data_IF_786654762366
#
_entry.id   IF_786654762366
#
_cell.length_a   1.000
_cell.length_b   1.000
_cell.length_c   1.000
_cell.angle_alpha   90.00
_cell.angle_beta   90.00
_cell.angle_gamma   90.00
#
_symmetry.space_group_name_H-M   'P 1'
#
loop_
_entity.id
_entity.type
_entity.pdbx_description
1 polymer ?
#
# COMPACT_ATOMS: atom_id res chain seq x y z
N UNK A 1 -12.22 16.12 -17.82
CA UNK A 1 -12.35 17.03 -16.40
C UNK A 1 -12.88 15.86 -15.53
N UNK A 2 -11.18 15.69 -14.27
CA UNK A 2 -11.02 14.49 -13.47
C UNK A 2 -12.23 15.07 -12.53
N UNK A 3 -12.93 14.41 -11.23
CA UNK A 3 -13.95 13.81 -11.05
C UNK A 3 -12.83 14.45 -9.49
N UNK A 4 -12.90 15.20 -8.91
CA UNK A 4 -11.91 15.72 -7.84
C UNK A 4 -12.63 15.33 -6.87
N UNK A 5 -12.39 13.82 -6.00
CA UNK A 5 -13.30 13.43 -4.71
C UNK A 5 -13.31 14.35 -4.25
N UNK A 6 -14.69 14.72 -3.40
CA UNK A 6 -15.33 15.82 -2.78
C UNK A 6 -14.71 16.04 -1.39
N UNK A 7 -14.06 14.69 -0.82
CA UNK A 7 -14.21 15.02 0.68
C UNK A 7 -12.31 15.48 0.78
N UNK A 8 -11.36 15.46 -0.17
CA UNK A 8 -10.36 15.69 -0.78
C UNK A 8 -9.31 14.88 -0.08
N UNK A 9 -10.00 13.23 0.27
CA UNK A 9 -8.86 12.30 0.75
C UNK A 9 -8.34 11.71 -0.47
N UNK A 10 -7.45 10.77 -0.33
CA UNK A 10 -6.12 10.11 -1.57
C UNK A 10 -7.13 8.76 -1.78
N UNK A 11 -7.52 8.37 -2.87
CA UNK A 11 -7.53 6.98 -3.43
C UNK A 11 -7.00 6.41 -2.44
N UNK A 12 -7.34 4.74 -2.30
CA UNK A 12 -6.52 3.88 -1.13
C UNK A 12 -6.20 2.73 -2.15
N UNK A 13 -5.16 2.46 -2.27
CA UNK A 13 -4.71 1.27 -3.04
C UNK A 13 -3.91 0.23 -1.44
N UNK A 14 -4.65 -1.01 -1.53
CA UNK A 14 -4.13 -2.06 -0.89
C UNK A 14 -3.56 -3.13 -1.94
N UNK A 15 -2.24 -3.46 -1.45
CA UNK A 15 -1.59 -4.89 -2.42
C UNK A 15 -2.15 -6.22 -1.30
N UNK A 16 -3.21 -6.75 -1.82
CA UNK A 16 -3.53 -8.05 -1.07
C UNK A 16 -3.09 -9.15 -2.19
N UNK A 17 -2.49 -9.20 -3.43
CA UNK A 17 -2.53 -9.98 -4.62
C UNK A 17 -1.18 -10.91 -4.18
N UNK A 18 -0.10 -10.41 -3.18
CA UNK A 18 0.69 -11.51 -2.95
C UNK A 18 0.64 -12.67 -2.82
N UNK A 19 1.57 -13.71 -3.33
CA UNK A 19 0.91 -15.50 -3.13
C UNK A 19 1.50 -15.48 -1.60
N UNK A 20 2.43 -14.72 -0.89
CA UNK A 20 2.73 -15.11 0.53
C UNK A 20 3.51 -16.96 0.65
N UNK A 21 4.30 -17.01 -0.25
CA UNK A 21 4.78 -18.33 -0.45
C UNK A 21 5.45 -18.67 1.05
N UNK A 22 5.70 -18.07 1.76
CA UNK A 22 5.92 -18.64 3.25
C UNK A 22 4.92 -19.17 3.82
N UNK A 23 3.63 -18.32 4.16
CA UNK A 23 2.31 -18.25 4.57
C UNK A 23 1.76 -19.77 4.09
N UNK A 24 2.01 -20.01 2.90
CA UNK A 24 1.11 -20.88 1.80
C UNK A 24 1.84 -22.50 2.80
N UNK A 25 2.37 -22.39 3.16
CA UNK A 25 3.63 -23.77 3.76
C UNK A 25 2.20 -23.74 5.11
N UNK A 26 1.93 -22.79 5.61
CA UNK A 26 0.64 -23.07 6.89
C UNK A 26 -0.45 -22.79 6.53
N UNK A 27 -0.76 -22.25 5.93
CA UNK A 27 -2.26 -21.75 4.94
C UNK A 27 -2.50 -21.69 4.01
N UNK A 28 -3.18 -22.40 3.16
CA UNK A 28 -3.43 -22.37 1.38
C UNK A 28 -4.85 -22.06 1.21
N UNK A 29 -5.65 -22.17 2.27
CA UNK A 29 -7.16 -21.86 1.93
C UNK A 29 -8.04 -20.65 2.26
N UNK A 30 -7.00 -19.32 2.69
CA UNK A 30 -6.97 -18.29 2.97
C UNK A 30 -6.40 -17.36 2.39
N UNK A 31 -6.76 -16.07 2.02
CA UNK A 31 -5.48 -15.56 1.27
C UNK A 31 -5.34 -14.57 2.56
N UNK A 32 -3.89 -14.32 2.44
CA UNK A 32 -2.81 -14.07 3.82
C UNK A 32 -3.32 -12.44 4.05
N UNK A 33 -4.14 -11.77 3.29
CA UNK A 33 -5.10 -10.85 3.97
C UNK A 33 -6.16 -10.47 4.53
N UNK A 34 -6.85 -12.19 5.01
CA UNK A 34 -8.30 -12.20 5.59
C UNK A 34 -7.82 -13.30 6.71
N UNK A 35 -6.45 -13.30 7.21
CA UNK A 35 -6.19 -14.25 8.45
C UNK A 35 -6.16 -13.15 9.39
N UNK A 36 -7.44 -13.91 10.37
CA UNK A 36 -7.89 -13.50 11.72
C UNK A 36 -6.96 -13.31 12.67
N UNK A 37 -6.35 -11.98 12.84
CA UNK A 37 -5.45 -11.52 14.61
C UNK A 37 -6.98 -11.61 15.10
N UNK A 38 -7.35 -12.08 16.54
CA UNK A 38 -7.75 -12.23 17.76
C UNK A 38 -9.37 -11.71 16.78
N UNK A 39 -9.32 -12.61 16.38
CA UNK A 39 -10.87 -13.04 15.51
C UNK A 39 -11.15 -11.93 14.45
N UNK A 40 -10.71 -11.17 14.11
CA UNK A 40 -10.95 -10.19 13.25
C UNK A 40 -9.81 -10.56 11.87
N UNK A 41 -10.14 -10.48 10.88
CA UNK A 41 -9.63 -10.64 9.31
C UNK A 41 -8.82 -9.14 9.33
N UNK A 42 -7.07 -9.59 8.95
CA UNK A 42 -6.15 -8.90 9.14
C UNK A 42 -6.89 -7.18 7.96
N UNK A 43 -7.43 -7.52 6.93
CA UNK A 43 -7.63 -6.56 6.00
C UNK A 43 -8.66 -5.67 6.70
N UNK A 44 -9.89 -6.28 7.81
CA UNK A 44 -10.62 -5.73 8.25
C UNK A 44 -10.33 -4.90 9.36
N UNK A 45 -8.63 -4.80 9.76
CA UNK A 45 -8.28 -3.65 10.39
C UNK A 45 -7.50 -2.55 9.85
N UNK A 46 -7.23 -3.10 8.80
CA UNK A 46 -6.80 -2.14 7.95
C UNK A 46 -8.21 -0.89 7.41
N UNK A 47 -9.22 -1.84 7.01
CA UNK A 47 -10.10 -1.36 6.40
C UNK A 47 -10.88 -0.33 7.22
N UNK A 48 -11.14 -0.48 8.52
CA UNK A 48 -11.68 -0.07 9.66
C UNK A 48 -11.13 1.18 9.55
N UNK A 49 -9.48 1.45 10.15
CA UNK A 49 -9.00 2.64 10.72
C UNK A 49 -9.03 3.41 9.41
N UNK A 50 -8.82 2.78 7.86
CA UNK A 50 -8.81 3.89 6.83
C UNK A 50 -10.34 4.94 6.40
N UNK A 51 -11.69 4.21 6.79
CA UNK A 51 -12.74 4.45 6.92
C UNK A 51 -12.64 5.13 7.79
N UNK A 52 -12.88 5.03 9.70
CA UNK A 52 -12.51 6.36 10.52
C UNK A 52 -12.05 7.18 10.08
N UNK A 53 -10.83 6.79 9.21
CA UNK A 53 -10.29 8.28 9.05
C UNK A 53 -10.79 9.29 7.81
N UNK A 54 -11.80 8.74 7.44
CA UNK A 54 -12.70 9.26 5.80
C UNK A 54 -12.00 8.61 5.01
N UNK A 55 -11.54 8.18 4.60
CA UNK A 55 -11.22 6.80 3.30
C UNK A 55 -12.78 6.80 2.47
N UNK A 56 -13.03 6.80 1.55
CA UNK A 56 -14.21 6.43 1.17
C UNK A 56 -14.04 5.53 -0.35
N UNK A 57 -12.86 5.59 -0.94
CA UNK A 57 -12.76 5.23 -2.34
C UNK A 57 -11.38 4.11 -1.89
N UNK A 58 -11.33 3.00 -1.93
CA UNK A 58 -10.64 1.61 -1.39
C UNK A 58 -10.34 0.58 -2.71
N UNK A 59 -9.60 0.91 -3.28
CA UNK A 59 -8.99 -0.53 -4.79
C UNK A 59 -8.34 -1.60 -3.75
N UNK A 60 -9.13 -2.88 -3.89
CA UNK A 60 -7.55 -4.02 -3.49
C UNK A 60 -7.47 -4.33 -4.57
N UNK A 61 -5.88 -4.60 -4.62
CA UNK A 61 -4.98 -5.84 -5.73
C UNK A 61 -5.00 -6.54 -5.55
N UNK A 62 -5.86 -7.66 -5.77
CA UNK A 62 -5.61 -9.33 -5.79
C UNK A 62 -5.28 -9.68 -6.82
N UNK A 63 -5.04 -11.10 -6.46
CA UNK A 63 -4.48 -12.36 -7.52
C UNK A 63 -4.95 -13.43 -6.92
N UNK A 64 -4.16 -14.34 -6.17
CA UNK A 64 -4.73 -15.26 -5.67
C UNK A 64 -5.86 -15.36 -4.57
N UNK A 65 -6.58 -16.39 -4.67
CA UNK A 65 -8.05 -16.83 -3.81
C UNK A 65 -8.49 -15.32 -4.18
N UNK A 66 -9.12 -14.32 -5.29
CA UNK A 66 -9.39 -13.35 -5.40
C UNK A 66 -10.87 -12.95 -4.61
N UNK A 67 -11.79 -14.41 -5.31
CA UNK A 67 -13.54 -14.69 -5.06
C UNK A 67 -13.61 -14.25 -3.62
N UNK A 68 -12.57 -14.76 -2.41
CA UNK A 68 -12.48 -14.83 -1.17
C UNK A 68 -12.59 -13.27 -0.60
N UNK A 69 -11.75 -12.53 -1.10
CA UNK A 69 -11.51 -11.24 -0.86
C UNK A 69 -12.78 -10.66 -1.17
N UNK A 70 -13.60 -10.45 -2.78
CA UNK A 70 -14.56 -10.07 -2.94
C UNK A 70 -15.71 -10.62 -2.67
N UNK A 71 -16.01 -11.85 -2.39
CA UNK A 71 -17.04 -11.87 -1.25
C UNK A 71 -17.18 -11.36 0.23
N UNK A 72 -15.89 -11.22 0.72
CA UNK A 72 -15.93 -10.43 2.07
C UNK A 72 -15.78 -9.34 2.19
N UNK A 73 -15.80 -8.34 1.10
CA UNK A 73 -15.74 -6.69 1.14
C UNK A 73 -17.24 -6.54 0.55
N UNK A 74 -17.84 -7.43 -0.16
CA UNK A 74 -19.23 -7.05 -0.93
C UNK A 74 -20.29 -7.13 0.69
N UNK A 75 -19.88 -7.76 1.58
CA UNK A 75 -20.73 -7.41 3.06
C UNK A 75 -20.02 -5.80 3.52
N UNK A 76 -19.47 -5.35 3.26
CA UNK A 76 -19.22 -3.79 3.52
C UNK A 76 -20.20 -2.90 2.63
N UNK A 77 -20.72 -1.98 3.63
CA UNK A 77 -20.93 -0.49 2.72
C UNK A 77 -20.84 0.87 3.44
N UNK A 78 -19.74 0.88 3.77
CA UNK A 78 -19.20 1.86 4.60
C UNK A 78 -18.13 2.51 3.88
N UNK A 79 -17.80 1.85 2.85
CA UNK A 79 -16.70 2.82 1.82
C UNK A 79 -17.24 2.34 0.43
N UNK A 80 -16.85 2.93 -0.68
CA UNK A 80 -16.64 2.07 -2.08
C UNK A 80 -15.22 1.71 -2.33
N UNK A 81 -15.91 -0.22 -2.94
CA UNK A 81 -14.64 -0.51 -2.78
C UNK A 81 -15.35 -0.91 -4.38
N UNK A 82 -13.68 -1.41 -4.89
CA UNK A 82 -12.99 -1.98 -6.11
C UNK A 82 -12.23 -2.53 -5.70
N UNK A 83 -11.88 -3.84 -6.99
CA UNK A 83 -11.16 -5.35 -7.14
C UNK A 83 -10.19 -4.65 -8.83
N UNK A 84 -8.86 -4.75 -8.56
CA UNK A 84 -7.95 -4.82 -9.37
C UNK A 84 -7.15 -6.49 -9.48
N UNK A 85 -7.88 -6.57 -10.23
CA UNK A 85 -7.49 -8.60 -10.56
C UNK A 85 -6.30 -8.84 -11.41
N UNK A 86 -4.89 -9.40 -10.53
CA UNK A 86 -3.72 -9.76 -11.53
C UNK A 86 -4.13 -11.11 -12.04
N UNK A 87 -4.18 -11.16 -13.13
CA UNK A 87 -3.95 -12.25 -13.90
C UNK A 87 -2.60 -13.54 -13.77
N UNK A 88 -1.45 -12.20 -13.71
CA UNK A 88 -0.28 -13.04 -13.25
C UNK A 88 0.36 -12.12 -12.51
N UNK A 89 1.48 -12.53 -11.59
CA UNK A 89 1.91 -11.81 -10.97
C UNK A 89 2.80 -10.65 -11.03
N UNK A 90 1.85 -8.93 -10.62
CA UNK A 90 3.35 -7.97 -11.57
C UNK A 90 3.93 -7.12 -10.39
N UNK A 91 3.75 -7.96 -9.30
CA UNK A 91 4.73 -7.26 -8.17
C UNK A 91 4.21 -5.84 -7.56
N UNK A 92 4.65 -5.10 -6.86
CA UNK A 92 4.05 -3.92 -6.19
C UNK A 92 3.77 -2.92 -7.23
N UNK A 93 5.12 -2.47 -7.44
CA UNK A 93 4.56 -1.65 -8.61
C UNK A 93 3.52 -2.17 -9.59
N UNK A 94 4.25 -3.09 -10.01
CA UNK A 94 3.39 -3.33 -11.73
C UNK A 94 1.59 -3.85 -11.21
N UNK A 95 1.47 -4.01 -9.84
CA UNK A 95 0.07 -3.90 -9.73
C UNK A 95 -0.57 -2.79 -9.60
N UNK A 96 -0.01 -1.63 -8.63
CA UNK A 96 -0.25 -0.26 -8.46
C UNK A 96 -1.15 0.29 -10.09
N UNK A 97 0.38 0.31 -10.71
CA UNK A 97 0.27 0.51 -12.71
C UNK A 97 -0.49 0.16 -12.91
N UNK A 98 -1.30 -1.60 -12.99
CA UNK A 98 -2.22 -2.10 -13.30
C UNK A 98 -3.84 -1.40 -13.01
N UNK A 99 -3.79 -1.31 -11.72
CA UNK A 99 -4.77 -0.16 -11.08
C UNK A 99 -4.72 1.03 -11.57
N UNK A 100 -4.45 1.55 -12.34
CA UNK A 100 -4.25 2.87 -12.59
C UNK A 100 -5.60 3.48 -13.12
N UNK A 101 -6.22 2.54 -14.15
CA UNK A 101 -7.57 3.62 -14.69
C UNK A 101 -8.95 3.26 -13.77
N UNK A 102 -8.75 2.59 -12.07
CA UNK A 102 -9.23 3.02 -10.95
C UNK A 102 -9.38 3.97 -10.42
N UNK A 103 -7.97 5.00 -10.58
CA UNK A 103 -7.73 5.91 -9.48
C UNK A 103 -8.71 7.16 -10.08
N UNK A 104 -8.70 8.08 -9.32
CA UNK A 104 -10.02 9.28 -9.73
C UNK A 104 -9.17 10.62 -8.78
N UNK A 105 -8.51 10.54 -7.91
CA UNK A 105 -7.66 11.33 -7.06
C UNK A 105 -6.11 11.43 -7.75
N UNK A 106 -5.89 13.03 -7.55
CA UNK A 106 -4.33 13.26 -7.98
C UNK A 106 -3.07 12.65 -7.04
N UNK A 107 -3.85 12.25 -5.94
CA UNK A 107 -2.91 11.19 -4.80
C UNK A 107 -3.34 10.27 -4.96
N UNK A 108 -2.79 9.01 -4.53
CA UNK A 108 -2.87 7.69 -4.52
C UNK A 108 -2.40 7.27 -2.86
N UNK A 109 -2.88 6.51 -1.98
CA UNK A 109 -2.44 6.22 -0.87
C UNK A 109 -2.35 4.56 -1.21
N UNK A 110 -1.46 4.15 -1.00
CA UNK A 110 -1.34 2.82 -1.20
C UNK A 110 -0.72 2.25 0.15
N UNK A 111 -0.85 1.23 0.65
CA UNK A 111 -0.55 0.08 1.67
C UNK A 111 -0.52 -1.45 1.43
N UNK A 112 0.68 -1.67 2.35
CA UNK A 112 0.92 -3.48 2.13
C UNK A 112 -0.34 -4.10 2.76
N UNK A 113 -0.73 -4.97 2.06
CA UNK A 113 -1.83 -5.91 2.71
C UNK A 113 -1.45 -6.60 3.81
N UNK A 114 -0.25 -6.72 4.10
CA UNK A 114 0.08 -7.90 5.30
C UNK A 114 1.13 -7.09 6.17
N UNK A 115 0.71 -5.87 6.35
CA UNK A 115 1.50 -5.06 7.48
C UNK A 115 0.69 -4.05 7.99
N UNK A 116 0.84 -3.85 9.44
CA UNK A 116 -0.02 -2.52 10.24
C UNK A 116 0.42 -1.57 11.11
N UNK A 117 0.61 -0.35 10.79
CA UNK A 117 1.48 0.67 11.35
C UNK A 117 -0.06 1.99 11.71
N UNK A 118 -0.07 1.80 13.02
CA UNK A 118 -0.59 3.66 12.99
C UNK A 118 -0.19 4.94 12.52
N UNK A 119 -1.11 5.49 11.55
CA UNK A 119 -0.66 6.90 11.09
C UNK A 119 -1.80 7.75 10.62
N UNK A 120 -1.49 9.01 10.69
CA UNK A 120 -2.90 9.65 10.24
C UNK A 120 -2.52 10.00 8.57
N UNK A 121 -3.38 9.40 8.27
CA UNK A 121 -3.68 10.10 6.35
C UNK A 121 -3.49 11.09 5.96
N UNK A 122 -4.55 12.19 7.05
CA UNK A 122 -4.43 13.79 6.83
C UNK A 122 -3.35 14.30 6.67
N UNK A 123 -2.55 13.83 7.95
CA UNK A 123 -1.33 14.34 7.88
C UNK A 123 0.44 14.04 7.19
N UNK A 124 -0.26 11.95 6.67
CA UNK A 124 1.00 11.69 5.85
C UNK A 124 0.20 12.86 4.21
N UNK A 125 -0.80 13.11 4.15
CA UNK A 125 -1.12 13.51 3.05
C UNK A 125 -0.70 15.32 2.92
N UNK A 126 -0.73 15.59 3.74
CA UNK A 126 -0.55 17.15 4.08
C UNK A 126 1.05 17.44 3.97
N UNK A 127 1.50 16.49 4.26
CA UNK A 127 2.98 16.28 3.99
C UNK A 127 3.38 16.38 2.56
N UNK A 128 2.83 15.15 2.08
CA UNK A 128 3.11 14.90 0.80
C UNK A 128 2.84 16.15 -0.32
N UNK A 129 1.89 16.86 -0.10
CA UNK A 129 1.29 18.11 -0.72
C UNK A 129 2.22 19.14 -0.71
N UNK A 130 2.57 19.55 1.01
CA UNK A 130 3.44 20.64 1.35
C UNK A 130 5.10 20.32 0.78
N UNK A 131 5.24 19.39 0.29
CA UNK A 131 6.66 19.42 -0.25
C UNK A 131 6.48 18.97 -2.14
N UNK A 132 5.97 19.19 -2.21
CA UNK A 132 5.52 18.52 -3.98
C UNK A 132 5.68 17.32 -4.38
N UNK A 133 5.70 16.68 -3.05
CA UNK A 133 6.62 15.29 -3.54
C UNK A 133 5.92 14.40 -4.43
N UNK A 134 6.60 13.47 -5.52
CA UNK A 134 6.08 12.69 -6.55
C UNK A 134 5.82 11.92 -5.32
N UNK A 135 6.33 11.32 -4.39
CA UNK A 135 6.67 10.05 -3.50
C UNK A 135 6.68 10.26 -2.04
N UNK A 136 6.32 9.92 -1.00
CA UNK A 136 6.27 9.55 0.14
C UNK A 136 5.94 8.53 1.00
N UNK A 137 7.24 8.13 1.68
CA UNK A 137 7.38 6.86 2.06
C UNK A 137 6.86 7.17 3.92
N UNK A 138 6.32 6.27 4.43
CA UNK A 138 5.80 6.27 5.90
C UNK A 138 7.16 5.47 6.42
N UNK A 139 7.82 6.11 6.99
CA UNK A 139 9.11 4.97 8.22
C UNK A 139 8.37 5.17 9.07
N UNK A 140 8.80 3.43 10.01
CA UNK A 140 9.08 3.80 11.58
C UNK A 140 10.48 3.44 11.94
N UNK A 141 10.82 4.04 13.14
CA UNK A 141 11.86 3.32 14.17
C UNK A 141 11.72 2.00 14.09
N UNK A 142 12.75 0.72 13.43
CA UNK A 142 12.55 -0.35 13.85
C UNK A 142 13.65 -0.82 14.73
N UNK A 143 13.58 -1.93 15.46
CA UNK A 143 14.54 -2.65 16.48
C UNK A 143 15.21 -3.61 15.88
N UNK A 144 13.84 -4.29 15.36
CA UNK A 144 14.72 -5.85 14.36
C UNK A 144 13.90 -6.20 13.48
N UNK A 145 14.32 -6.90 12.98
CA UNK A 145 13.69 -7.63 11.39
C UNK A 145 14.55 -7.52 10.06
N UNK A 146 15.19 -8.54 9.70
CA UNK A 146 15.63 -9.04 8.50
C UNK A 146 14.87 -8.74 6.93
N UNK A 147 13.73 -8.30 7.14
CA UNK A 147 13.00 -8.21 5.86
C UNK A 147 12.47 -6.89 5.73
N UNK A 148 12.92 -5.92 6.21
CA UNK A 148 12.81 -4.35 5.82
C UNK A 148 13.72 -3.25 4.79
N UNK A 149 13.23 -2.84 4.29
CA UNK A 149 14.20 -1.68 3.68
C UNK A 149 14.25 -0.83 4.60
N UNK A 150 15.63 -0.35 4.49
CA UNK A 150 16.49 0.92 5.13
C UNK A 150 16.25 2.05 4.36
N UNK A 151 16.01 3.33 4.85
CA UNK A 151 15.91 4.26 4.21
C UNK A 151 16.99 5.33 4.82
N UNK A 152 17.54 5.89 4.32
CA UNK A 152 18.75 7.71 4.61
C UNK A 152 17.91 8.95 4.43
N UNK A 153 17.75 9.93 5.12
CA UNK A 153 17.37 10.56 4.68
C UNK A 153 18.33 11.94 5.11
N UNK A 154 18.13 12.83 4.28
CA UNK A 154 18.99 14.24 4.74
C UNK A 154 18.01 15.38 5.52
N UNK A 155 18.40 15.94 5.87
CA UNK A 155 17.95 17.09 7.11
C UNK A 155 16.61 17.42 6.52
N UNK A 156 16.65 17.57 5.10
CA UNK A 156 14.94 17.84 4.71
C UNK A 156 13.91 17.22 4.64
N UNK A 157 14.22 15.55 5.03
CA UNK A 157 13.61 14.34 4.89
C UNK A 157 13.37 13.65 3.44
N UNK A 158 14.15 14.24 3.06
CA UNK A 158 14.52 13.83 1.22
C UNK A 158 14.90 12.52 1.46
N UNK A 159 14.85 11.43 0.48
CA UNK A 159 15.56 9.85 0.43
C UNK A 159 16.76 10.49 -0.05
N UNK A 160 17.75 9.59 0.51
CA UNK A 160 19.48 9.71 0.18
C UNK A 160 19.51 8.34 -0.86
N UNK A 161 18.86 7.64 0.34
CA UNK A 161 18.99 5.74 -0.18
C UNK A 161 18.45 4.98 0.64
N UNK A 162 17.88 3.70 -0.75
CA UNK A 162 17.00 3.01 -0.42
C UNK A 162 17.08 1.61 -0.62
N UNK A 163 17.77 1.07 0.35
CA UNK A 163 18.22 -0.44 0.63
C UNK A 163 17.43 -1.78 0.73
N UNK A 164 17.03 -2.50 0.00
CA UNK A 164 16.27 -3.37 0.33
C UNK A 164 17.15 -4.70 0.96
N UNK A 165 16.74 -5.16 2.54
CA UNK A 165 17.74 -5.97 3.13
C UNK A 165 19.35 -5.30 3.38
N UNK A 166 19.43 -4.43 4.26
CA UNK A 166 20.70 -4.41 4.63
C UNK A 166 20.95 -5.09 6.01
N UNK A 167 22.43 -5.38 6.14
CA UNK A 167 22.99 -5.47 7.27
C UNK A 167 22.90 -4.97 8.73
N UNK A 168 22.25 -5.19 9.76
CA UNK A 168 21.86 -4.54 10.90
C UNK A 168 22.73 -3.85 11.19
N UNK A 169 21.71 -2.43 11.72
CA UNK A 169 22.49 -1.25 12.85
C UNK A 169 21.15 -0.98 13.59
N UNK A 170 21.20 -0.71 14.72
CA UNK A 170 20.52 -0.07 15.65
C UNK A 170 19.93 1.67 15.18
N UNK A 171 18.81 1.47 15.49
CA UNK A 171 18.33 3.16 15.35
C UNK A 171 17.80 3.39 13.72
N UNK A 172 17.78 2.26 12.70
CA UNK A 172 17.54 2.96 11.42
C UNK A 172 16.31 3.24 11.16
N UNK A 173 16.04 3.86 10.14
CA UNK A 173 14.81 3.91 9.35
C UNK A 173 13.92 2.98 9.07
N UNK A 174 13.17 2.60 8.90
CA UNK A 174 12.94 1.20 8.12
C UNK A 174 11.20 1.32 7.40
N UNK A 175 11.00 1.08 6.48
CA UNK A 175 10.15 1.80 5.40
C UNK A 175 8.70 0.84 6.04
N UNK A 176 7.81 1.07 6.49
CA UNK A 176 6.13 0.85 7.20
C UNK A 176 5.07 0.10 6.00
N UNK A 177 5.50 -0.06 4.52
CA UNK A 177 4.57 -0.08 3.78
C UNK A 177 3.20 0.47 3.24
N UNK A 178 4.02 2.01 3.33
CA UNK A 178 2.59 2.57 3.57
C UNK A 178 3.20 3.88 2.76
N UNK A 179 3.02 4.63 1.51
CA UNK A 179 3.32 5.24 0.48
C UNK A 179 2.20 6.39 -0.13
N UNK A 180 2.18 7.92 -0.23
CA UNK A 180 1.27 8.20 -1.16
C UNK A 180 2.16 8.42 -2.43
N UNK A 181 1.21 8.51 -3.36
CA UNK A 181 2.38 8.45 -4.82
C UNK A 181 1.40 9.66 -5.40
N UNK A 182 1.83 10.65 -6.19
CA UNK A 182 1.18 10.84 -7.58
C UNK A 182 0.43 10.52 -8.31
N UNK A 183 -1.07 10.54 -9.00
CA UNK A 183 -1.38 9.50 -10.16
C UNK A 183 -0.48 10.03 -11.29
N UNK A 184 -0.04 10.86 -11.29
CA UNK A 184 1.03 11.00 -12.64
C UNK A 184 2.51 10.19 -12.63
N UNK A 185 3.07 10.32 -11.30
CA UNK A 185 4.15 9.17 -11.04
C UNK A 185 3.74 7.82 -11.58
N UNK A 186 3.00 7.54 -11.40
CA UNK A 186 2.05 5.85 -12.03
C UNK A 186 1.63 5.93 -13.33
N UNK A 187 1.44 6.90 -13.77
CA UNK A 187 1.28 6.80 -14.81
C UNK A 187 1.99 7.09 -16.03
N UNK A 188 3.60 7.44 -15.74
CA UNK A 188 4.60 7.08 -16.25
C UNK A 188 5.30 6.11 -16.38
N UNK A 189 4.51 5.13 -15.37
CA UNK A 189 5.70 3.74 -15.29
C UNK A 189 5.19 3.09 -16.14
N UNK A 190 6.14 1.92 -16.54
CA UNK A 190 6.15 1.56 -17.81
C UNK A 190 4.83 -0.26 -17.04
N UNK A 191 3.85 -0.41 -18.00
CA UNK A 191 3.62 -1.36 -17.71
C UNK A 191 4.10 -2.61 -17.71
N UNK A 192 3.63 -4.04 -17.10
CA UNK A 192 4.42 -5.00 -16.79
C UNK A 192 4.71 -5.11 -15.02
N UNK A 193 5.65 -6.53 -15.03
CA UNK A 193 5.90 -6.48 -13.90
C UNK A 193 7.29 -5.87 -13.29
N UNK A 194 7.00 -4.74 -12.08
CA UNK A 194 7.96 -4.00 -11.38
C UNK A 194 7.35 -3.87 -9.84
N UNK A 195 8.74 -3.81 -9.02
CA UNK A 195 8.54 -3.53 -7.58
C UNK A 195 8.79 -2.42 -7.29
N UNK A 196 8.05 -1.60 -6.54
CA UNK A 196 7.68 0.06 -6.14
C UNK A 196 9.04 0.07 -5.74
N UNK A 197 9.59 -0.79 -4.61
CA UNK A 197 11.12 -0.64 -3.91
C UNK A 197 12.27 -0.42 -4.74
N UNK A 198 12.33 -1.17 -5.34
CA UNK A 198 13.62 -1.64 -6.34
C UNK A 198 13.67 -0.93 -7.75
N UNK A 199 12.21 -0.36 -8.32
CA UNK A 199 12.00 -0.25 -9.90
C UNK A 199 11.67 0.92 -9.72
N UNK A 200 11.15 1.63 -9.07
CA UNK A 200 10.65 3.24 -8.63
C UNK A 200 11.15 4.06 -7.80
N UNK A 201 11.88 3.48 -6.66
CA UNK A 201 12.62 4.42 -6.26
C UNK A 201 14.17 4.10 -6.40
N UNK A 202 14.42 4.93 -6.70
CA UNK A 202 15.90 4.95 -7.01
C UNK A 202 17.03 4.21 -5.65
#
# INVERSE_FOLDING_TARGET
MSQVNETGMPDVFILCGGQGTRFREVREDIPKALVPINDVPFLDLLLNDLVDQGCQRIILGTGYLTEQIESHIQQRNDAEYLISVEKLTLGTGGAIRHALHLFLSDQVLVLNGDSYIAFSVKTLLHFHISRQAETTILLSSGTQGTDYGNVELDEDHRILSFQEKPLHSEGQLINAGVYCLQHELIRQQPEGKASIERDWFP
#
